data_IF_982355101888
#
_entry.id   IF_982355101888
#
_cell.length_a   1.000
_cell.length_b   1.000
_cell.length_c   1.000
_cell.angle_alpha   90.00
_cell.angle_beta   90.00
_cell.angle_gamma   90.00
#
_symmetry.space_group_name_H-M   'P 1'
#
loop_
_entity.id
_entity.type
_entity.pdbx_description
1 polymer ?
#
# COMPACT_ATOMS: atom_id res chain seq x y z
N UNK A 1 -6.56 8.10 10.02
CA UNK A 1 -7.02 7.39 10.76
C UNK A 1 -8.26 6.43 10.34
N UNK A 2 -8.46 5.40 10.17
CA UNK A 2 -9.78 4.68 10.28
C UNK A 2 -10.26 4.38 11.47
N UNK A 3 -11.01 4.84 12.10
CA UNK A 3 -11.90 4.64 13.03
C UNK A 3 -12.42 2.82 13.56
N UNK A 4 -11.82 2.39 13.79
CA UNK A 4 -12.11 0.83 14.13
C UNK A 4 -13.19 0.69 15.42
N UNK A 5 -13.95 -0.25 14.98
CA UNK A 5 -15.23 0.18 16.07
C UNK A 5 -15.63 -1.55 16.63
N UNK A 6 -15.47 -1.79 17.88
CA UNK A 6 -16.06 -2.98 18.49
C UNK A 6 -17.58 -3.29 18.21
N UNK A 7 -17.53 -4.35 17.71
CA UNK A 7 -19.05 -5.22 17.63
C UNK A 7 -19.05 -6.29 18.52
N UNK A 8 -18.02 -7.50 18.20
CA UNK A 8 -18.40 -8.58 18.83
C UNK A 8 -17.07 -9.35 19.32
N UNK A 9 -16.86 -9.96 19.80
CA UNK A 9 -15.34 -11.27 20.09
C UNK A 9 -15.85 -12.35 20.94
N UNK A 10 -14.94 -13.46 20.41
CA UNK A 10 -15.50 -14.84 20.90
C UNK A 10 -13.77 -15.44 21.29
N UNK A 11 -13.77 -15.98 22.56
CA UNK A 11 -12.51 -16.67 23.06
C UNK A 11 -12.83 -18.09 23.52
N UNK A 12 -11.68 -19.24 23.04
CA UNK A 12 -11.53 -20.32 23.32
C UNK A 12 -10.66 -21.02 23.61
N UNK A 13 -10.39 -21.96 25.03
CA UNK A 13 -9.17 -22.74 25.17
C UNK A 13 -9.92 -24.76 25.30
N UNK A 14 -8.91 -25.06 24.73
CA UNK A 14 -8.80 -26.63 25.07
C UNK A 14 -7.47 -27.00 25.26
N UNK A 15 -7.56 -28.72 25.74
CA UNK A 15 -6.89 -29.05 25.48
C UNK A 15 -5.44 -29.71 24.08
N UNK A 16 -6.34 -29.54 22.87
CA UNK A 16 -5.68 -29.76 22.03
C UNK A 16 -5.63 -27.92 20.63
N UNK A 17 -6.63 -27.01 21.33
CA UNK A 17 -6.56 -25.62 20.50
C UNK A 17 -6.93 -24.89 21.48
N UNK A 18 -6.47 -23.22 21.02
CA UNK A 18 -7.22 -22.13 21.31
C UNK A 18 -7.49 -21.00 20.83
N UNK A 19 -8.51 -19.91 20.48
CA UNK A 19 -9.19 -19.52 19.38
C UNK A 19 -9.24 -18.03 19.71
N UNK A 20 -9.09 -16.90 19.27
CA UNK A 20 -9.65 -15.93 19.63
C UNK A 20 -10.43 -15.30 18.12
N UNK A 21 -11.18 -14.62 18.35
CA UNK A 21 -11.86 -13.90 16.56
C UNK A 21 -12.39 -12.78 17.79
N UNK A 22 -12.56 -11.43 16.74
CA UNK A 22 -12.68 -10.01 16.93
C UNK A 22 -13.38 -10.14 15.63
N UNK A 23 -14.82 -9.29 16.23
CA UNK A 23 -15.71 -8.63 15.16
C UNK A 23 -15.63 -7.04 15.10
N UNK A 24 -14.88 -5.90 14.54
CA UNK A 24 -15.41 -4.80 14.51
C UNK A 24 -15.63 -4.23 13.09
N UNK A 25 -15.93 -3.06 12.96
CA UNK A 25 -16.34 -2.45 12.17
C UNK A 25 -15.51 -1.12 11.42
N UNK A 26 -14.81 -1.41 10.17
CA UNK A 26 -13.79 -0.62 9.82
C UNK A 26 -14.73 -0.09 8.24
N UNK A 27 -14.54 1.37 8.15
CA UNK A 27 -14.71 1.86 6.60
C UNK A 27 -16.29 1.63 6.76
N UNK A 28 -17.35 1.57 7.40
CA UNK A 28 -18.73 0.68 7.02
C UNK A 28 -18.55 -0.20 6.96
N UNK A 29 -17.30 -1.45 6.73
CA UNK A 29 -17.96 -3.13 6.32
C UNK A 29 -17.34 -3.60 7.76
N UNK A 30 -17.92 -4.74 7.86
CA UNK A 30 -18.01 -5.32 9.43
C UNK A 30 -16.45 -6.37 8.98
N UNK A 31 -15.19 -6.62 9.74
CA UNK A 31 -14.11 -7.41 9.50
C UNK A 31 -14.24 -8.31 10.34
N UNK A 32 -13.84 -9.47 10.55
CA UNK A 32 -13.34 -10.42 11.68
C UNK A 32 -11.84 -10.49 11.59
N UNK A 33 -11.01 -10.50 12.50
CA UNK A 33 -9.85 -11.17 12.42
C UNK A 33 -9.87 -12.55 12.89
N UNK A 34 -9.64 -14.00 12.55
CA UNK A 34 -9.53 -14.80 13.57
C UNK A 34 -8.66 -15.80 13.11
N UNK A 35 -8.10 -16.03 14.98
CA UNK A 35 -6.72 -16.47 15.23
C UNK A 35 -6.94 -17.80 15.89
N UNK A 36 -6.43 -18.50 15.29
CA UNK A 36 -6.29 -20.59 15.68
C UNK A 36 -4.86 -20.58 16.00
N UNK A 37 -4.95 -21.62 17.09
CA UNK A 37 -3.82 -22.61 17.70
C UNK A 37 -3.53 -23.62 17.73
N UNK A 38 -3.91 -24.70 16.79
CA UNK A 38 -3.69 -25.67 17.11
C UNK A 38 -2.59 -26.60 17.80
N UNK A 39 -2.84 -27.69 17.79
CA UNK A 39 -1.04 -28.59 18.55
C UNK A 39 -0.42 -28.50 17.40
N UNK A 40 -0.56 -28.74 16.02
CA UNK A 40 0.15 -28.62 14.50
C UNK A 40 0.31 -27.61 13.95
N UNK A 41 1.07 -27.38 13.08
CA UNK A 41 1.52 -25.97 12.46
C UNK A 41 -0.24 -26.20 11.20
N UNK A 42 -0.54 -27.33 10.57
CA UNK A 42 -1.39 -27.03 9.98
C UNK A 42 -2.77 -27.08 10.03
N UNK A 43 -2.92 -27.05 11.61
CA UNK A 43 -3.93 -27.28 12.27
C UNK A 43 -4.40 -25.27 13.00
N UNK A 44 -3.44 -24.54 12.90
CA UNK A 44 -3.18 -23.64 12.84
C UNK A 44 -3.65 -22.41 12.02
N UNK A 45 -4.10 -20.97 12.15
CA UNK A 45 -4.12 -20.02 11.10
C UNK A 45 -4.62 -18.74 11.67
N UNK A 46 -4.35 -17.67 11.13
CA UNK A 46 -4.52 -16.59 11.69
C UNK A 46 -4.84 -15.70 10.11
N UNK A 47 -6.02 -15.12 9.89
CA UNK A 47 -6.58 -14.07 8.92
C UNK A 47 -7.58 -12.92 9.47
N UNK A 48 -7.54 -12.28 8.42
CA UNK A 48 -8.65 -11.04 8.47
C UNK A 48 -9.64 -11.30 7.46
N UNK A 49 -10.78 -11.37 7.90
CA UNK A 49 -11.79 -11.68 6.92
C UNK A 49 -13.05 -10.12 6.83
N UNK A 50 -13.45 -10.15 5.60
CA UNK A 50 -14.63 -9.31 5.50
C UNK A 50 -15.74 -9.62 5.04
N UNK A 51 -16.77 -9.12 5.67
CA UNK A 51 -18.08 -9.76 5.27
C UNK A 51 -18.73 -8.94 3.89
N UNK A 52 -18.82 -10.11 3.06
CA UNK A 52 -19.09 -9.31 1.63
C UNK A 52 -20.70 -9.04 1.64
N UNK A 53 -21.83 -8.16 0.52
CA UNK A 53 -22.47 -8.15 0.18
C UNK A 53 -23.61 -9.21 0.36
N UNK A 54 -22.84 -10.16 -0.11
CA UNK A 54 -23.48 -11.38 -0.44
C UNK A 54 -23.53 -12.51 1.35
N UNK A 55 -23.04 -12.05 2.29
CA UNK A 55 -23.38 -12.49 3.43
C UNK A 55 -22.21 -13.67 3.88
N UNK A 56 -20.98 -13.38 3.02
CA UNK A 56 -19.96 -14.36 2.81
C UNK A 56 -19.04 -13.77 3.87
N UNK A 57 -17.79 -14.35 4.38
CA UNK A 57 -16.65 -13.76 4.75
C UNK A 57 -15.29 -14.15 3.36
N UNK A 58 -15.32 -12.97 3.14
CA UNK A 58 -14.15 -13.19 2.02
C UNK A 58 -12.66 -12.56 2.90
N UNK A 59 -11.49 -13.58 2.51
CA UNK A 59 -10.26 -13.41 3.37
C UNK A 59 -10.11 -12.35 2.47
N UNK A 60 -9.14 -11.90 3.49
CA UNK A 60 -8.73 -10.29 3.01
C UNK A 60 -7.38 -9.70 3.61
N UNK A 61 -6.62 -10.75 4.47
CA UNK A 61 -5.09 -10.32 4.78
C UNK A 61 -4.96 -11.66 5.93
N UNK A 62 -3.87 -12.37 5.51
CA UNK A 62 -3.62 -13.39 7.00
C UNK A 62 -1.90 -13.57 6.98
N UNK A 63 -1.45 -13.73 8.27
CA UNK A 63 -0.15 -13.76 9.21
C UNK A 63 0.44 -14.99 8.94
N UNK A 64 1.79 -15.10 8.25
CA UNK A 64 2.17 -16.71 8.40
C UNK A 64 2.77 -16.98 9.28
N UNK A 65 2.16 -18.45 9.90
CA UNK A 65 2.16 -19.22 10.66
C UNK A 65 3.83 -19.36 11.39
N UNK A 66 5.22 -19.08 10.31
CA UNK A 66 6.22 -18.74 10.95
C UNK A 66 6.59 -17.43 12.28
N UNK A 67 5.90 -16.56 11.80
CA UNK A 67 5.94 -15.02 12.60
C UNK A 67 5.36 -15.41 13.55
N UNK A 68 4.30 -16.34 14.21
CA UNK A 68 3.89 -16.05 15.39
C UNK A 68 3.48 -17.58 16.05
N UNK A 69 3.94 -18.94 15.42
CA UNK A 69 3.31 -19.87 16.02
C UNK A 69 3.86 -20.85 17.31
N UNK A 70 5.62 -20.08 17.03
CA UNK A 70 6.55 -20.68 17.62
C UNK A 70 6.34 -19.81 19.12
N UNK A 71 6.16 -18.53 18.98
CA UNK A 71 6.29 -17.16 20.20
C UNK A 71 4.40 -18.00 20.55
N UNK A 72 3.90 -18.29 20.81
CA UNK A 72 2.56 -18.82 21.28
C UNK A 72 2.78 -20.18 22.16
N UNK A 73 2.16 -20.02 23.02
CA UNK A 73 2.06 -21.78 23.95
C UNK A 73 1.55 -22.13 23.47
N UNK A 74 1.73 -23.64 23.31
CA UNK A 74 1.29 -24.88 23.07
C UNK A 74 -0.13 -24.85 23.89
N UNK A 75 -1.53 -25.55 23.14
CA UNK A 75 -2.62 -25.73 23.59
C UNK A 75 -2.84 -25.96 24.97
N UNK A 76 -3.23 -25.54 26.10
CA UNK A 76 -3.48 -26.03 27.37
C UNK A 76 -4.86 -25.05 27.54
N UNK A 77 -6.01 -26.03 28.20
CA UNK A 77 -7.19 -25.42 29.06
C UNK A 77 -7.15 -23.93 29.32
N UNK A 78 -6.00 -23.95 30.05
CA UNK A 78 -6.05 -22.59 31.31
C UNK A 78 -5.43 -21.70 30.40
N UNK A 79 -4.92 -21.62 28.96
CA UNK A 79 -4.35 -20.20 28.22
C UNK A 79 -5.75 -19.45 28.46
N UNK A 80 -5.40 -18.00 28.41
CA UNK A 80 -5.85 -17.02 28.32
C UNK A 80 -5.67 -16.45 26.92
N UNK A 81 -6.40 -17.03 26.05
CA UNK A 81 -6.58 -17.01 24.23
C UNK A 81 -6.37 -15.46 24.03
N UNK A 82 -7.36 -14.26 25.09
CA UNK A 82 -7.08 -13.08 25.02
C UNK A 82 -6.48 -12.68 24.56
N UNK A 83 -5.51 -13.13 25.41
CA UNK A 83 -4.48 -12.32 25.82
C UNK A 83 -2.94 -12.73 25.03
N UNK A 84 -3.12 -14.02 24.58
CA UNK A 84 -1.91 -14.73 23.68
C UNK A 84 -1.99 -13.84 22.59
N UNK A 85 -3.49 -14.19 21.69
CA UNK A 85 -4.17 -13.68 20.62
C UNK A 85 -4.24 -12.72 20.01
N UNK A 86 -4.82 -11.63 21.22
CA UNK A 86 -4.82 -10.76 21.09
C UNK A 86 -4.14 -9.85 20.15
N UNK A 87 -2.72 -9.42 20.53
CA UNK A 87 -1.77 -8.43 19.63
C UNK A 87 -1.80 -9.19 18.22
N UNK A 88 -2.20 -10.18 17.61
CA UNK A 88 -2.12 -10.78 16.59
C UNK A 88 -3.43 -10.77 15.88
N UNK A 89 -4.57 -10.56 16.69
CA UNK A 89 -5.77 -10.18 16.02
C UNK A 89 -5.80 -8.54 15.60
N UNK A 90 -5.21 -7.37 16.61
CA UNK A 90 -5.08 -6.30 16.05
C UNK A 90 -4.10 -5.92 15.50
N UNK A 91 -3.11 -6.87 15.00
CA UNK A 91 -2.23 -6.45 14.08
C UNK A 91 -2.79 -6.91 12.43
N UNK A 92 -4.03 -7.95 12.47
CA UNK A 92 -4.46 -8.43 11.46
C UNK A 92 -6.14 -7.36 11.13
N UNK A 93 -6.47 -6.58 12.05
CA UNK A 93 -7.78 -5.87 12.12
C UNK A 93 -7.22 -4.34 11.48
N UNK A 94 -5.52 -4.28 11.84
CA UNK A 94 -5.24 -2.74 11.28
C UNK A 94 -4.61 -2.78 9.98
N UNK A 95 -4.23 -4.31 9.72
CA UNK A 95 -3.39 -4.18 7.80
C UNK A 95 -5.33 -4.40 7.21
N UNK A 96 -6.00 -5.29 7.81
CA UNK A 96 -6.98 -5.17 6.90
C UNK A 96 -7.70 -3.58 7.20
N UNK A 97 -7.55 -2.57 8.05
CA UNK A 97 -8.17 -1.60 7.77
C UNK A 97 -6.90 -0.80 6.79
N UNK A 98 -6.04 -0.93 6.72
CA UNK A 98 -5.20 -0.34 5.78
C UNK A 98 -5.85 -0.70 3.92
N UNK A 99 -5.72 -1.90 3.70
CA UNK A 99 -6.63 -1.96 2.82
C UNK A 99 -7.88 -1.68 2.43
N UNK A 100 -8.50 -1.68 3.51
CA UNK A 100 -9.98 -1.27 3.37
C UNK A 100 -9.99 0.54 3.40
N UNK A 101 -9.06 0.86 3.39
CA UNK A 101 -8.53 2.22 3.83
C UNK A 101 -9.00 3.13 2.04
N UNK A 102 -9.85 3.91 1.71
CA UNK A 102 -9.83 4.58 0.28
C UNK A 102 -8.47 4.64 -0.11
N UNK A 103 -8.30 4.33 -1.27
CA UNK A 103 -6.67 5.13 -1.61
C UNK A 103 -6.99 6.29 -1.09
N UNK A 104 -5.67 7.22 -0.86
CA UNK A 104 -6.01 8.61 -0.76
C UNK A 104 -6.16 9.49 -2.20
N UNK A 105 -6.90 10.24 -1.81
CA UNK A 105 -7.79 10.88 -3.35
C UNK A 105 -6.94 11.02 -4.10
N UNK A 106 -7.13 10.03 -5.45
CA UNK A 106 -6.20 10.13 -7.01
C UNK A 106 -6.32 11.15 -6.91
N UNK A 107 -5.38 12.03 -7.70
CA UNK A 107 -4.86 13.14 -7.99
C UNK A 107 -5.54 11.97 -10.10
N UNK A 108 -6.44 13.18 -10.03
CA UNK A 108 -6.93 12.17 -11.09
C UNK A 108 -6.21 12.99 -12.26
N UNK A 109 -4.88 12.00 -12.94
CA UNK A 109 -4.59 12.28 -13.62
C UNK A 109 -4.85 12.63 -15.17
N UNK A 110 -4.21 13.24 -16.05
CA UNK A 110 -5.49 13.40 -17.15
C UNK A 110 -5.09 12.19 -18.05
N UNK A 111 -6.29 11.82 -18.56
CA UNK A 111 -5.44 10.53 -19.81
C UNK A 111 -4.53 10.53 -20.24
N UNK A 112 -4.34 11.49 -20.90
CA UNK A 112 -2.92 11.67 -21.97
C UNK A 112 -1.63 11.54 -21.48
N UNK A 113 -1.48 11.98 -19.41
CA UNK A 113 -0.52 11.78 -18.67
C UNK A 113 -0.36 10.50 -18.36
N UNK A 114 -1.26 9.63 -18.88
CA UNK A 114 -1.75 8.27 -17.99
C UNK A 114 -0.79 7.45 -19.33
N UNK A 115 -0.82 7.43 -20.40
CA UNK A 115 -0.48 7.28 -21.81
C UNK A 115 0.98 7.85 -21.91
N UNK A 116 1.45 8.64 -21.61
CA UNK A 116 2.78 9.61 -21.76
C UNK A 116 3.60 8.41 -20.71
N UNK A 117 2.97 8.56 -18.92
CA UNK A 117 4.02 7.06 -18.52
C UNK A 117 3.74 6.33 -18.50
N UNK A 118 2.77 5.29 -18.91
CA UNK A 118 2.85 3.81 -20.00
C UNK A 118 4.07 4.14 -21.40
N UNK A 119 3.99 5.25 -21.93
CA UNK A 119 4.88 4.96 -23.24
C UNK A 119 6.33 5.12 -22.44
N UNK A 120 6.45 6.24 -21.70
CA UNK A 120 8.01 5.96 -21.09
C UNK A 120 8.13 4.99 -20.03
N UNK A 121 7.59 4.25 -19.47
CA UNK A 121 7.84 2.87 -19.01
C UNK A 121 8.09 2.03 -20.18
N UNK A 122 7.32 1.34 -21.34
CA UNK A 122 7.58 1.10 -22.33
C UNK A 122 8.73 1.59 -23.23
N UNK A 123 9.40 2.64 -23.09
CA UNK A 123 10.97 2.91 -23.41
C UNK A 123 11.71 2.89 -22.83
N UNK A 124 11.68 2.95 -21.39
CA UNK A 124 12.84 2.69 -20.36
C UNK A 124 12.54 1.23 -19.94
N UNK A 125 11.90 0.20 -20.03
CA UNK A 125 12.01 -0.55 -19.19
C UNK A 125 11.34 -2.33 -20.29
N UNK A 126 10.77 -1.50 -21.33
CA UNK A 126 9.88 -2.46 -22.11
C UNK A 126 8.56 -2.73 -21.97
N UNK A 127 7.80 -3.06 -23.15
CA UNK A 127 6.10 -2.91 -23.05
C UNK A 127 5.38 -3.36 -22.42
N UNK A 128 6.43 -4.43 -21.87
CA UNK A 128 5.43 -5.22 -20.41
C UNK A 128 5.86 -5.52 -19.23
N UNK A 129 6.76 -3.94 -19.23
CA UNK A 129 7.66 -4.06 -18.19
C UNK A 129 6.60 -3.73 -16.60
N UNK A 130 7.40 -4.78 -15.60
CA UNK A 130 6.81 -4.06 -14.44
C UNK A 130 8.20 -3.26 -13.81
N UNK A 131 8.18 -2.14 -13.17
CA UNK A 131 8.92 -1.56 -12.55
C UNK A 131 8.59 -0.69 -10.97
N UNK A 132 9.25 -0.43 -10.27
CA UNK A 132 9.10 -0.23 -8.40
C UNK A 132 10.05 0.95 -8.72
N UNK A 133 9.77 1.80 -8.23
CA UNK A 133 10.29 3.57 -7.66
C UNK A 133 9.86 2.86 -6.57
N UNK A 134 11.09 3.42 -5.59
CA UNK A 134 11.02 3.13 -4.06
C UNK A 134 11.26 4.47 -3.44
N UNK A 135 10.95 4.64 -2.36
CA UNK A 135 10.79 6.21 -1.64
C UNK A 135 12.22 6.38 -1.54
N UNK A 136 13.03 5.96 -1.52
CA UNK A 136 14.78 6.77 -1.72
C UNK A 136 14.82 7.16 -2.83
N UNK A 137 14.47 6.14 -4.09
CA UNK A 137 14.32 7.01 -5.62
C UNK A 137 13.63 8.66 -5.79
N UNK A 138 12.30 8.32 -5.38
CA UNK A 138 11.63 9.54 -4.99
C UNK A 138 12.09 10.60 -4.50
N UNK A 139 12.45 10.70 -3.54
CA UNK A 139 13.97 11.09 -2.61
C UNK A 139 14.65 11.99 -2.91
N UNK A 140 15.68 10.89 -3.84
CA UNK A 140 16.96 11.31 -4.23
C UNK A 140 16.46 12.50 -5.80
N UNK A 141 15.60 11.75 -6.33
CA UNK A 141 14.89 12.46 -7.45
C UNK A 141 14.17 13.87 -6.89
N UNK A 142 13.77 13.83 -6.07
CA UNK A 142 12.74 15.03 -5.66
C UNK A 142 14.21 16.10 -5.16
N UNK A 143 15.34 15.73 -4.44
CA UNK A 143 16.30 16.70 -3.97
C UNK A 143 17.64 16.79 -5.19
N UNK A 144 17.50 16.55 -6.36
CA UNK A 144 18.43 16.44 -7.54
C UNK A 144 17.59 16.72 -8.91
N UNK A 145 18.21 18.19 -9.17
CA UNK A 145 17.75 18.85 -10.78
C UNK A 145 16.93 19.93 -10.37
N UNK A 146 16.22 20.32 -11.32
CA UNK A 146 14.86 21.15 -11.24
C UNK A 146 13.65 21.05 -10.73
N UNK A 147 12.26 21.43 -10.89
CA UNK A 147 11.47 20.77 -9.80
C UNK A 147 10.65 20.39 -11.85
N UNK A 148 10.20 18.99 -11.26
CA UNK A 148 9.13 18.35 -12.74
C UNK A 148 8.62 18.90 -13.16
N UNK A 149 8.14 19.65 -14.32
CA UNK A 149 7.41 20.46 -15.14
C UNK A 149 6.71 19.22 -16.34
N UNK A 150 5.34 19.32 -16.24
CA UNK A 150 4.95 18.40 -17.05
C UNK A 150 4.31 19.58 -18.36
N UNK A 151 4.27 19.43 -19.73
CA UNK A 151 3.45 19.79 -20.57
C UNK A 151 2.74 19.07 -21.65
N UNK A 152 1.22 19.22 -21.93
CA UNK A 152 0.63 18.20 -22.53
C UNK A 152 0.18 19.52 -23.88
N UNK A 153 0.65 18.66 -24.95
CA UNK A 153 0.57 19.55 -26.03
C UNK A 153 -0.61 19.60 -26.95
N UNK A 154 -0.74 20.14 -27.58
CA UNK A 154 -2.24 20.25 -28.73
C UNK A 154 -1.76 19.37 -29.67
N UNK A 155 -0.67 18.73 -30.63
CA UNK A 155 -0.88 17.64 -30.82
C UNK A 155 -0.95 15.93 -29.84
N UNK A 156 -1.12 16.04 -28.99
CA UNK A 156 -1.08 15.12 -28.16
C UNK A 156 -0.09 14.62 -27.74
N UNK A 157 1.53 15.12 -27.79
CA UNK A 157 2.37 14.85 -27.29
C UNK A 157 2.46 15.25 -25.86
N UNK A 158 3.24 15.12 -24.98
CA UNK A 158 3.88 15.21 -23.65
C UNK A 158 5.36 15.48 -22.84
N UNK A 159 5.48 16.68 -22.84
CA UNK A 159 6.65 17.13 -22.24
C UNK A 159 7.01 16.44 -20.79
N UNK A 160 8.08 15.93 -20.38
CA UNK A 160 8.67 16.04 -19.15
C UNK A 160 9.78 16.47 -18.65
N UNK A 161 9.56 17.75 -18.15
CA UNK A 161 11.51 18.40 -17.98
C UNK A 161 11.74 18.71 -16.55
N UNK A 162 12.89 18.69 -16.37
CA UNK A 162 13.19 18.94 -15.31
C UNK A 162 15.00 19.91 -15.32
N UNK A 163 15.01 20.15 -16.53
CA UNK A 163 16.00 20.82 -16.80
C UNK A 163 15.96 22.55 -16.61
N UNK A 164 14.69 23.50 -16.88
CA UNK A 164 14.78 24.53 -17.04
C UNK A 164 14.42 25.32 -15.72
N UNK A 165 14.52 26.25 -15.14
CA UNK A 165 14.38 27.49 -14.60
C UNK A 165 13.00 27.53 -14.46
N UNK A 166 12.23 28.43 -13.68
CA UNK A 166 11.06 28.32 -13.86
C UNK A 166 10.47 29.94 -14.68
N UNK A 167 11.76 30.56 -14.83
CA UNK A 167 11.61 32.05 -16.00
C UNK A 167 11.99 31.06 -16.82
N UNK A 168 13.08 30.41 -17.42
CA UNK A 168 13.08 29.61 -18.95
C UNK A 168 11.89 30.36 -19.58
N UNK A 169 12.30 30.53 -20.96
CA UNK A 169 11.69 31.38 -21.95
C UNK A 169 10.57 29.77 -22.29
N UNK A 170 11.05 28.57 -22.45
CA UNK A 170 10.71 27.05 -22.91
C UNK A 170 9.66 26.46 -21.49
N UNK A 171 9.97 27.48 -20.34
CA UNK A 171 8.82 27.19 -19.31
C UNK A 171 7.91 28.00 -19.66
N UNK A 172 8.02 29.41 -19.58
CA UNK A 172 6.78 30.51 -19.54
C UNK A 172 6.46 30.21 -20.67
N UNK A 173 6.94 29.76 -21.75
CA UNK A 173 6.06 29.31 -22.89
C UNK A 173 5.18 28.36 -23.38
N UNK A 174 5.25 27.53 -21.81
CA UNK A 174 4.34 26.14 -21.59
C UNK A 174 5.23 24.95 -22.80
N UNK A 175 5.91 24.99 -23.53
CA UNK A 175 7.24 24.23 -24.38
C UNK A 175 6.83 24.71 -25.76
N UNK A 176 6.16 25.67 -25.55
CA UNK A 176 5.88 26.07 -26.92
C UNK A 176 6.93 26.99 -27.73
N UNK A 177 7.88 27.45 -27.02
CA UNK A 177 8.97 28.00 -27.64
C UNK A 177 10.88 27.25 -26.97
N UNK A 178 11.51 26.63 -28.11
CA UNK A 178 12.50 26.53 -27.60
C UNK A 178 13.55 26.96 -26.24
N UNK A 179 14.34 26.56 -25.78
CA UNK A 179 15.31 26.97 -24.82
C UNK A 179 16.44 27.74 -25.67
N UNK A 180 17.22 28.68 -25.24
CA UNK A 180 18.66 29.86 -25.30
C UNK A 180 19.69 28.97 -24.57
N UNK A 181 19.55 27.90 -24.04
CA UNK A 181 20.44 26.72 -23.66
C UNK A 181 21.06 27.51 -22.22
N UNK A 182 20.67 28.50 -21.98
CA UNK A 182 21.24 29.34 -20.44
C UNK A 182 20.81 28.85 -19.18
N UNK A 183 19.53 27.69 -19.05
CA UNK A 183 18.62 27.48 -18.50
C UNK A 183 19.45 26.41 -17.14
N UNK A 184 20.76 25.56 -17.02
CA UNK A 184 21.05 24.27 -16.74
C UNK A 184 21.32 24.65 -15.18
N UNK A 185 20.89 23.83 -14.23
CA UNK A 185 20.97 23.33 -12.99
C UNK A 185 22.15 23.10 -13.07
N UNK A 186 23.54 22.96 -11.98
CA UNK A 186 24.87 22.56 -11.74
C UNK A 186 23.75 20.80 -11.49
N UNK A 187 24.89 20.11 -12.25
CA UNK A 187 24.40 18.59 -11.95
C UNK A 187 25.62 17.99 -11.06
N UNK A 188 24.66 18.06 -9.70
CA UNK A 188 25.62 16.97 -8.59
C UNK A 188 26.35 15.76 -9.28
N UNK A 189 27.47 15.08 -8.62
CA UNK A 189 28.18 13.84 -9.07
C UNK A 189 27.20 12.78 -8.44
N UNK A 190 27.21 11.98 -9.22
CA UNK A 190 26.45 10.48 -8.42
C UNK A 190 27.97 10.35 -7.43
N UNK A 191 27.43 10.70 -6.25
CA UNK A 191 28.76 9.54 -5.32
C UNK A 191 28.41 7.87 -5.27
#
# INVERSE_FOLDING_TARGET
>A
MTAITERDQDAGATSTRYHYTRVVEVAGRTVRARVERGVYLNDSGAVAEVLTDQAEWGSLAADDLNNWWHDTPPPNPDVHAVGVLGPLAERLLHRAAEILAAPPPTVTLSPHLYRAVSALLATNSGYNAECRIDPNDITWATNHGGALRIFEHPDGSVTFTKAHRDECPFVASEGGQGCDDECYFDLPHRA
#
